data_IF_225229799270
#
_entry.id   IF_225229799270
#
_cell.length_a   1.000
_cell.length_b   1.000
_cell.length_c   1.000
_cell.angle_alpha   90.00
_cell.angle_beta   90.00
_cell.angle_gamma   90.00
#
_symmetry.space_group_name_H-M   'P 1'
#
loop_
_entity.id
_entity.type
_entity.pdbx_description
1 polymer ?
#
# COMPACT_ATOMS: atom_id res chain seq x y z
N UNK A 1 -10.73 -18.45 19.02
CA UNK A 1 -10.13 -18.05 17.59
C UNK A 1 -10.67 -18.18 16.17
N UNK A 2 -12.01 -19.29 16.38
CA UNK A 2 -12.62 -19.55 14.59
C UNK A 2 -13.68 -18.60 15.09
N UNK A 3 -14.25 -18.11 16.03
CA UNK A 3 -15.82 -17.34 15.67
C UNK A 3 -15.13 -15.40 15.83
N UNK A 4 -14.05 -15.26 16.15
CA UNK A 4 -13.05 -13.84 16.18
C UNK A 4 -12.83 -13.90 14.38
N UNK A 5 -11.91 -14.62 13.88
CA UNK A 5 -11.76 -15.09 12.36
C UNK A 5 -12.97 -14.92 11.48
N UNK A 6 -14.00 -15.88 11.70
CA UNK A 6 -15.79 -15.22 11.32
C UNK A 6 -16.10 -13.88 11.38
N UNK A 7 -16.03 -13.48 11.73
CA UNK A 7 -16.63 -12.00 12.46
C UNK A 7 -15.79 -10.89 11.90
N UNK A 8 -14.36 -11.05 11.37
CA UNK A 8 -12.58 -10.53 11.22
C UNK A 8 -13.03 -10.65 9.79
N UNK A 9 -13.38 -11.54 9.00
CA UNK A 9 -13.98 -11.67 7.56
C UNK A 9 -14.64 -11.31 6.93
N UNK A 10 -16.11 -11.06 7.85
CA UNK A 10 -16.84 -10.42 7.85
C UNK A 10 -16.92 -8.74 7.52
N UNK A 11 -16.35 -8.33 8.48
CA UNK A 11 -15.29 -6.75 8.53
C UNK A 11 -14.77 -6.22 7.58
N UNK A 12 -13.94 -7.35 6.85
CA UNK A 12 -12.98 -6.91 6.13
C UNK A 12 -13.47 -7.63 4.16
N UNK A 13 -14.77 -8.17 4.29
CA UNK A 13 -15.44 -8.82 3.33
C UNK A 13 -14.34 -9.58 2.21
N UNK A 14 -14.05 -10.28 3.73
CA UNK A 14 -12.58 -11.47 2.40
C UNK A 14 -12.82 -12.54 3.28
N UNK A 15 -12.58 -13.45 1.86
CA UNK A 15 -12.40 -15.31 2.34
C UNK A 15 -11.13 -15.65 2.94
N UNK A 16 -10.23 -14.35 2.55
CA UNK A 16 -8.71 -15.10 3.19
C UNK A 16 -8.71 -15.02 4.73
N UNK A 17 -7.57 -15.43 5.13
CA UNK A 17 -7.27 -15.31 6.67
C UNK A 17 -7.14 -13.95 7.38
N UNK A 18 -7.33 -13.33 8.10
CA UNK A 18 -7.05 -12.52 8.67
C UNK A 18 -6.33 -12.53 9.63
N UNK A 19 -5.10 -11.47 9.12
CA UNK A 19 -3.70 -11.61 10.06
C UNK A 19 -4.03 -10.60 11.53
N UNK A 20 -3.52 -11.26 12.53
CA UNK A 20 -3.97 -10.07 13.77
C UNK A 20 -2.66 -9.94 14.37
N UNK A 21 -2.24 -8.67 15.21
CA UNK A 21 -1.02 -8.81 15.09
C UNK A 21 -1.12 -8.06 16.79
N UNK A 22 -0.16 -8.08 17.93
CA UNK A 22 -0.27 -7.11 18.97
C UNK A 22 0.65 -5.61 18.86
N UNK A 23 1.45 -5.61 17.05
CA UNK A 23 2.23 -4.82 17.10
C UNK A 23 1.42 -3.31 16.88
N UNK A 24 2.17 -2.05 16.78
CA UNK A 24 1.51 -0.92 16.25
C UNK A 24 1.45 -0.88 14.51
N UNK A 25 0.60 0.33 14.38
CA UNK A 25 0.31 0.11 12.66
C UNK A 25 1.28 0.43 12.19
N UNK A 26 2.80 0.49 12.81
CA UNK A 26 4.03 1.24 11.88
C UNK A 26 4.66 -0.39 11.52
N UNK A 27 4.68 -1.21 12.57
CA UNK A 27 5.20 -2.72 12.67
C UNK A 27 3.93 -3.55 11.56
N UNK A 28 2.60 -3.04 11.31
CA UNK A 28 2.16 -3.62 9.91
C UNK A 28 2.48 -3.36 8.93
N UNK A 29 3.00 -2.20 8.70
CA UNK A 29 3.68 -1.39 7.67
C UNK A 29 4.96 -1.72 7.21
N UNK A 30 5.67 -2.67 7.98
CA UNK A 30 6.56 -2.74 7.75
C UNK A 30 6.49 -4.82 7.66
N UNK A 31 5.84 -5.26 8.08
CA UNK A 31 5.20 -6.31 7.73
C UNK A 31 4.57 -6.24 6.16
N UNK A 32 4.16 -5.70 5.99
CA UNK A 32 3.18 -5.32 4.52
C UNK A 32 4.54 -5.46 3.69
N UNK A 33 5.30 -4.49 3.50
CA UNK A 33 6.49 -3.92 2.86
C UNK A 33 7.53 -5.27 2.68
N UNK A 34 7.63 -6.30 3.75
CA UNK A 34 8.72 -6.92 3.67
C UNK A 34 7.98 -8.62 3.39
N UNK A 35 6.54 -8.45 3.36
CA UNK A 35 6.03 -9.39 2.63
C UNK A 35 5.27 -9.46 1.03
N UNK A 36 5.00 -8.40 0.59
CA UNK A 36 4.54 -7.90 -0.55
C UNK A 36 5.39 -7.05 -1.68
N UNK A 37 6.41 -6.70 -0.99
CA UNK A 37 7.77 -6.15 -2.04
C UNK A 37 9.05 -7.10 -2.47
N UNK A 38 9.54 -6.86 -3.39
CA UNK A 38 10.62 -7.61 -3.80
C UNK A 38 12.02 -7.41 -3.80
N UNK A 39 11.81 -5.94 -4.60
CA UNK A 39 12.95 -5.06 -5.14
C UNK A 39 12.74 -3.44 -5.21
N UNK A 40 11.24 -2.99 -5.96
CA UNK A 40 10.84 -1.35 -6.07
C UNK A 40 9.32 -1.47 -5.50
N UNK A 41 9.51 -0.03 -4.84
CA UNK A 41 8.49 -0.01 -4.34
C UNK A 41 7.80 1.68 -4.78
N UNK A 42 6.83 1.81 -5.11
CA UNK A 42 6.39 3.17 -5.39
C UNK A 42 5.52 3.79 -4.12
N UNK A 43 5.90 4.58 -3.31
CA UNK A 43 5.30 5.08 -2.60
C UNK A 43 4.34 6.43 -3.25
N UNK A 44 2.97 6.68 -2.59
CA UNK A 44 2.19 7.29 -2.86
C UNK A 44 2.39 8.35 -1.40
N UNK A 45 2.64 9.69 -1.19
CA UNK A 45 2.78 10.28 -0.26
C UNK A 45 2.16 11.81 -0.18
N UNK A 46 1.29 11.88 0.72
CA UNK A 46 0.42 13.05 1.03
C UNK A 46 0.39 13.43 2.21
N UNK A 47 1.27 13.07 3.20
CA UNK A 47 0.90 13.57 4.65
C UNK A 47 2.14 12.40 5.62
N UNK A 48 2.02 12.71 6.83
CA UNK A 48 3.20 11.85 7.14
C UNK A 48 3.19 10.41 7.57
N UNK A 49 2.03 9.95 7.86
CA UNK A 49 1.75 8.42 7.79
C UNK A 49 2.17 8.15 6.31
N UNK A 50 1.83 8.38 5.10
CA UNK A 50 1.79 7.96 4.15
C UNK A 50 3.78 8.40 3.85
N UNK A 51 4.36 9.13 4.75
CA UNK A 51 5.80 9.70 4.34
C UNK A 51 6.59 8.60 5.02
N UNK A 52 5.96 7.94 6.14
CA UNK A 52 6.67 7.55 7.58
C UNK A 52 6.65 5.44 6.04
N UNK A 53 5.49 5.09 5.82
CA UNK A 53 5.49 4.23 5.40
C UNK A 53 6.57 3.48 3.77
N UNK A 54 6.83 5.30 3.28
CA UNK A 54 8.08 5.02 2.39
C UNK A 54 9.54 5.36 3.64
N UNK A 55 9.51 5.91 4.17
CA UNK A 55 10.42 5.76 5.00
C UNK A 55 10.77 4.08 5.73
N UNK A 56 9.76 3.32 6.07
CA UNK A 56 10.12 1.80 6.78
C UNK A 56 10.35 1.08 5.06
N UNK A 57 9.62 1.23 3.98
CA UNK A 57 10.41 0.88 3.22
C UNK A 57 11.92 0.51 2.31
N UNK A 58 12.14 2.00 2.62
CA UNK A 58 13.78 1.80 2.76
C UNK A 58 14.06 1.71 3.60
N UNK A 59 13.87 1.61 5.31
CA UNK A 59 15.11 1.33 5.87
C UNK A 59 14.54 -0.31 5.95
N UNK A 60 13.91 -0.84 5.37
CA UNK A 60 13.70 -2.31 4.79
C UNK A 60 14.78 -3.05 3.71
N UNK A 61 15.41 -2.17 3.43
CA UNK A 61 16.68 -2.11 2.50
C UNK A 61 15.87 -1.94 0.94
N UNK A 62 14.62 -1.41 0.33
CA UNK A 62 13.75 -1.52 -0.94
C UNK A 62 14.20 -0.76 -1.56
N UNK A 63 14.29 -0.21 -2.50
CA UNK A 63 14.67 0.31 -3.74
C UNK A 63 12.99 1.71 -3.85
N UNK A 64 12.81 2.86 -3.32
CA UNK A 64 11.68 3.28 -3.14
C UNK A 64 11.57 4.87 -3.90
N UNK A 65 10.79 4.54 -5.06
CA UNK A 65 10.20 6.20 -5.53
C UNK A 65 9.28 6.60 -4.45
N UNK A 66 9.06 7.97 -4.45
CA UNK A 66 8.17 8.83 -4.03
C UNK A 66 7.07 9.00 -4.89
N UNK A 67 5.70 9.13 -4.97
CA UNK A 67 4.86 10.13 -5.90
C UNK A 67 4.43 11.01 -4.94
N UNK A 68 5.03 12.15 -4.83
CA UNK A 68 4.73 13.28 -3.13
C UNK A 68 3.62 14.44 -4.10
N UNK A 69 2.74 14.71 -3.00
CA UNK A 69 2.07 15.78 -4.08
C UNK A 69 1.88 17.01 -2.46
N UNK A 70 1.03 17.72 -2.75
CA UNK A 70 1.02 19.16 -1.72
C UNK A 70 0.27 17.99 -0.58
N UNK A 71 0.66 18.20 0.73
CA UNK A 71 -0.02 17.57 1.66
C UNK A 71 -1.61 17.94 2.46
N UNK A 72 -2.39 16.68 2.63
CA UNK A 72 -3.63 17.17 2.83
C UNK A 72 -4.56 17.13 1.07
N UNK A 73 -3.72 16.86 0.07
CA UNK A 73 -4.34 16.47 -1.03
C UNK A 73 -4.06 14.72 -1.50
N UNK A 74 -5.31 14.60 -2.30
CA UNK A 74 -5.52 12.82 -2.50
C UNK A 74 -4.35 12.70 -3.89
N UNK A 75 -3.68 11.80 -4.01
CA UNK A 75 -2.51 11.91 -5.11
C UNK A 75 -4.16 10.67 -6.34
N UNK A 76 -3.97 11.48 -7.42
CA UNK A 76 -4.51 11.35 -8.43
C UNK A 76 -4.63 9.59 -8.97
N UNK A 77 -5.31 9.63 -9.17
CA UNK A 77 -5.01 8.02 -9.91
C UNK A 77 -4.26 7.80 -11.65
N UNK A 78 -4.37 8.66 -12.31
CA UNK A 78 -3.71 9.24 -13.37
C UNK A 78 -2.09 9.44 -13.32
N UNK A 79 -2.25 10.12 -12.25
CA UNK A 79 -0.53 10.11 -11.80
C UNK A 79 0.21 9.41 -11.31
N UNK A 80 -0.73 8.29 -10.93
CA UNK A 80 -0.14 6.77 -10.34
C UNK A 80 0.18 6.05 -11.79
N UNK A 81 -1.25 6.03 -12.53
CA UNK A 81 -0.57 5.24 -13.85
C UNK A 81 0.35 5.77 -14.87
N UNK A 82 0.70 7.27 -15.07
CA UNK A 82 1.43 7.76 -15.54
C UNK A 82 3.14 7.26 -14.79
N UNK A 83 2.96 7.13 -13.53
CA UNK A 83 4.58 6.77 -13.05
C UNK A 83 4.77 5.58 -12.76
N UNK A 84 3.99 4.70 -12.77
CA UNK A 84 4.06 3.12 -12.84
C UNK A 84 4.05 2.59 -14.33
N UNK A 85 3.93 3.64 -15.42
CA UNK A 85 4.05 3.31 -17.16
C UNK A 85 5.83 3.84 -17.36
N UNK A 86 6.55 4.54 -16.37
CA UNK A 86 7.78 5.18 -16.73
C UNK A 86 9.29 4.06 -15.58
N UNK A 87 8.52 3.07 -14.85
CA UNK A 87 9.41 2.68 -14.58
C UNK A 87 8.75 0.95 -13.54
N UNK A 88 9.39 -0.08 -13.52
CA UNK A 88 8.92 -1.50 -12.53
C UNK A 88 9.09 -1.26 -11.39
N UNK A 89 8.30 -1.22 -10.98
CA UNK A 89 7.57 -1.78 -9.14
C UNK A 89 6.99 -3.26 -8.71
N UNK A 90 7.43 -3.52 -8.32
CA UNK A 90 6.82 -4.48 -7.49
C UNK A 90 5.71 -4.25 -6.52
N UNK A 91 5.77 -2.99 -5.85
CA UNK A 91 4.67 -3.35 -4.88
C UNK A 91 4.00 -1.25 -5.24
N UNK A 92 3.40 -0.73 -4.30
CA UNK A 92 2.77 -0.03 -4.30
C UNK A 92 2.07 0.13 -2.55
N UNK A 93 2.71 1.22 -2.12
CA UNK A 93 2.51 1.63 -0.74
C UNK A 93 1.75 3.32 -0.99
N UNK A 94 0.05 2.98 -0.21
CA UNK A 94 -0.89 4.06 -0.31
C UNK A 94 -1.48 3.93 1.47
N UNK A 95 -1.74 5.32 2.27
CA UNK A 95 -1.99 4.94 2.88
C UNK A 95 -3.32 5.61 3.00
N UNK A 96 -5.04 5.06 2.93
CA UNK A 96 -5.79 5.77 2.23
C UNK A 96 -6.71 7.03 2.96
N UNK A 97 -6.48 6.46 4.91
CA UNK A 97 -7.15 7.75 5.35
C UNK A 97 -6.19 8.27 5.77
N UNK A 98 -5.66 9.60 5.23
CA UNK A 98 -4.51 9.97 5.80
C UNK A 98 -4.77 11.06 6.91
N UNK A 99 -4.19 10.75 8.09
CA UNK A 99 -4.86 11.44 9.62
C UNK A 99 -4.14 12.44 9.67
N UNK A 100 -3.50 12.31 9.46
CA UNK A 100 -2.23 13.76 10.00
C UNK A 100 -2.59 14.98 8.85
N UNK A 101 -2.98 14.45 7.86
CA UNK A 101 -4.00 15.96 7.16
C UNK A 101 -5.30 16.21 6.99
N UNK A 102 -5.89 14.18 7.12
CA UNK A 102 -7.23 14.13 6.58
C UNK A 102 -7.98 14.24 5.58
N UNK A 103 -6.91 13.70 4.44
CA UNK A 103 -6.82 13.08 3.17
C UNK A 103 -7.60 12.30 2.86
N UNK A 104 -8.51 11.82 2.33
CA UNK A 104 -8.72 10.36 1.35
C UNK A 104 -8.49 10.15 0.42
N UNK A 105 -7.83 9.00 -0.09
CA UNK A 105 -7.49 9.07 -1.06
C UNK A 105 -8.55 7.54 -2.04
N UNK A 106 -8.07 7.89 -3.10
CA UNK A 106 -9.78 7.05 -4.22
C UNK A 106 -9.22 5.89 -4.62
N UNK A 107 -9.02 4.92 -3.15
CA UNK A 107 -8.71 3.45 -3.00
C UNK A 107 -8.55 2.50 -4.29
N UNK A 108 -10.16 2.76 -5.23
CA UNK A 108 -10.64 1.93 -5.47
C UNK A 108 -10.20 2.41 -7.12
N UNK A 109 -10.28 3.51 -7.56
CA UNK A 109 -8.93 4.44 -8.50
C UNK A 109 -7.78 3.95 -8.66
N UNK A 110 -7.11 4.43 -7.54
CA UNK A 110 -5.31 3.68 -7.59
C UNK A 110 -5.19 2.16 -7.73
N UNK A 111 -6.27 1.75 -7.16
CA UNK A 111 -6.32 0.16 -7.19
C UNK A 111 -6.57 -0.45 -8.70
N UNK A 112 -7.31 0.22 -9.67
CA UNK A 112 -7.32 -0.15 -11.30
C UNK A 112 -6.11 0.25 -11.75
N UNK A 113 -5.75 1.29 -11.46
CA UNK A 113 -4.36 2.45 -12.04
C UNK A 113 -3.32 0.94 -11.78
N UNK A 114 -2.88 0.88 -10.36
CA UNK A 114 -2.06 -0.53 -10.82
C UNK A 114 -2.26 -1.94 -11.07
N UNK A 115 -3.29 -2.37 -11.17
CA UNK A 115 -3.75 -3.80 -11.78
C UNK A 115 -3.75 -3.27 -13.74
N UNK A 116 -4.00 -2.73 -14.10
CA UNK A 116 -3.80 -2.15 -15.84
C UNK A 116 -2.43 -1.47 -16.09
N UNK A 117 -1.13 -1.37 -14.81
CA UNK A 117 -0.50 -1.43 -15.47
C UNK A 117 0.69 -2.13 -14.70
N UNK A 118 0.53 -2.84 -13.74
CA UNK A 118 1.57 -3.68 -13.01
C UNK A 118 0.99 -5.21 -13.54
N UNK A 119 1.91 -5.78 -14.65
CA UNK A 119 2.00 -6.76 -14.87
C UNK A 119 1.65 -7.84 -13.42
N UNK A 120 1.06 -8.06 -12.77
CA UNK A 120 1.52 -9.32 -11.96
C UNK A 120 1.76 -10.69 -11.87
N UNK A 121 3.03 -10.98 -12.11
CA UNK A 121 3.76 -11.96 -12.58
C UNK A 121 2.83 -12.95 -11.69
N UNK A 122 2.39 -14.18 -12.40
CA UNK A 122 1.47 -15.32 -12.39
C UNK A 122 1.90 -16.11 -10.93
N UNK A 123 3.09 -15.85 -10.57
CA UNK A 123 3.82 -17.37 -10.05
C UNK A 123 3.39 -17.40 -7.78
N UNK A 124 2.38 -16.57 -7.84
CA UNK A 124 2.38 -16.84 -6.40
C UNK A 124 0.99 -17.91 -6.55
N UNK A 125 0.65 -18.52 -7.14
CA UNK A 125 0.01 -19.83 -7.25
C UNK A 125 1.04 -21.12 -7.06
N UNK A 126 1.31 -21.19 -5.98
CA UNK A 126 2.17 -22.56 -5.59
C UNK A 126 1.62 -22.76 -4.05
#
# INVERSE_FOLDING_TARGET
MGELQIGLKDVFRTTSPVLISTSSATGLMEAAVRNGARSRVLSLVNGAFSKRFADIAKACGFEVDTLEVKWGRPVPADAVRGRLAQGEYDAVTVVQSETSTGALHPLAQIAEAVHETMTWCSSWTR
#
